data_IF_534152049822
#
_entry.id   IF_534152049822
#
_cell.length_a   1.000
_cell.length_b   1.000
_cell.length_c   1.000
_cell.angle_alpha   90.00
_cell.angle_beta   90.00
_cell.angle_gamma   90.00
#
_symmetry.space_group_name_H-M   'P 1'
#
loop_
_entity.id
_entity.type
_entity.pdbx_description
1 polymer ?
#
# COMPACT_ATOMS: atom_id res chain seq x y z
N UNK A 1 0.26 -21.55 34.16
CA UNK A 1 1.74 -21.99 33.94
C UNK A 1 1.52 -21.76 32.59
N UNK A 2 3.48 -21.58 32.50
CA UNK A 2 3.89 -21.33 31.05
C UNK A 2 3.15 -21.50 29.51
N UNK A 3 3.12 -22.72 29.75
CA UNK A 3 2.35 -23.76 29.12
C UNK A 3 0.78 -23.03 28.24
N UNK A 4 0.04 -23.00 29.46
CA UNK A 4 -1.01 -22.22 28.85
C UNK A 4 -1.12 -20.86 28.47
N UNK A 5 -0.18 -20.03 28.80
CA UNK A 5 -0.07 -19.05 28.43
C UNK A 5 0.55 -19.26 26.70
N UNK A 6 1.24 -19.46 26.27
CA UNK A 6 1.55 -20.14 24.93
C UNK A 6 0.41 -20.63 24.11
N UNK A 7 -0.32 -21.68 24.68
CA UNK A 7 -1.43 -22.12 24.29
C UNK A 7 -2.87 -20.96 23.78
N UNK A 8 -2.70 -20.07 24.92
CA UNK A 8 -3.46 -18.70 24.54
C UNK A 8 -3.37 -17.82 23.73
N UNK A 9 -2.11 -17.88 23.54
CA UNK A 9 -1.62 -16.76 22.35
C UNK A 9 -1.57 -17.48 20.99
N UNK A 10 -1.28 -18.77 21.14
CA UNK A 10 -1.64 -19.64 19.57
C UNK A 10 -3.03 -19.22 19.39
N UNK A 11 -3.87 -19.54 20.29
CA UNK A 11 -5.41 -19.64 20.08
C UNK A 11 -5.55 -18.23 19.24
N UNK A 12 -5.25 -17.28 20.07
CA UNK A 12 -5.29 -15.82 19.89
C UNK A 12 -5.07 -15.46 18.51
N UNK A 13 -4.12 -16.13 18.16
CA UNK A 13 -3.12 -15.95 16.61
C UNK A 13 -3.72 -16.34 15.85
N UNK A 14 -4.46 -17.46 15.60
CA UNK A 14 -5.13 -18.29 14.92
C UNK A 14 -6.71 -17.64 14.36
N UNK A 15 -7.28 -17.28 15.36
CA UNK A 15 -8.57 -16.79 15.73
C UNK A 15 -8.31 -14.99 14.84
N UNK A 16 -6.97 -14.27 14.94
CA UNK A 16 -6.96 -13.15 14.38
C UNK A 16 -6.62 -13.66 13.03
N UNK A 17 -5.99 -14.51 12.78
CA UNK A 17 -5.64 -14.87 11.27
C UNK A 17 -7.06 -15.38 10.48
N UNK A 18 -7.64 -16.04 11.00
CA UNK A 18 -9.30 -16.23 10.61
C UNK A 18 -10.35 -15.04 10.00
N UNK A 19 -10.02 -14.20 11.36
CA UNK A 19 -10.55 -13.52 11.22
C UNK A 19 -10.45 -12.35 10.21
N UNK A 20 -9.00 -12.41 9.51
CA UNK A 20 -8.59 -11.75 8.43
C UNK A 20 -9.20 -12.01 6.80
N UNK A 21 -8.92 -13.28 7.03
CA UNK A 21 -9.62 -13.96 6.03
C UNK A 21 -10.82 -13.46 5.89
N UNK A 22 -11.83 -13.91 7.03
CA UNK A 22 -13.09 -13.59 6.82
C UNK A 22 -13.43 -12.02 6.25
N UNK A 23 -12.40 -11.39 6.97
CA UNK A 23 -12.86 -9.49 6.38
C UNK A 23 -12.67 -9.86 4.56
N UNK A 24 -11.68 -9.96 4.53
CA UNK A 24 -11.15 -10.37 3.19
C UNK A 24 -12.22 -11.05 2.26
N UNK A 25 -12.87 -12.16 2.76
CA UNK A 25 -14.10 -12.52 1.88
C UNK A 25 -15.10 -11.59 1.89
N UNK A 26 -15.26 -10.28 2.67
CA UNK A 26 -16.53 -9.51 2.97
C UNK A 26 -16.10 -8.63 1.88
N UNK A 27 -15.00 -8.34 1.40
CA UNK A 27 -14.24 -7.18 0.45
C UNK A 27 -14.98 -6.99 -0.81
N UNK A 28 -15.65 -6.17 -1.27
CA UNK A 28 -16.31 -6.59 -2.52
C UNK A 28 -15.49 -7.00 -3.87
N UNK A 29 -14.09 -6.53 -3.72
CA UNK A 29 -13.16 -6.58 -4.97
C UNK A 29 -12.48 -8.51 -5.07
N UNK A 30 -12.61 -9.31 -3.63
CA UNK A 30 -12.69 -10.29 -3.74
C UNK A 30 -13.69 -11.39 -3.71
N UNK A 31 -15.02 -10.86 -3.72
CA UNK A 31 -16.05 -11.36 -3.95
C UNK A 31 -16.05 -12.08 -5.79
N UNK A 32 -15.59 -10.93 -6.47
CA UNK A 32 -15.64 -11.10 -7.91
C UNK A 32 -14.39 -12.01 -8.32
N UNK A 33 -13.63 -11.97 -7.51
CA UNK A 33 -12.52 -13.37 -7.59
C UNK A 33 -13.12 -14.94 -7.24
N UNK A 34 -13.79 -14.72 -6.05
CA UNK A 34 -14.29 -15.85 -5.35
C UNK A 34 -15.16 -16.61 -6.36
N UNK A 35 -16.37 -15.70 -7.03
CA UNK A 35 -17.28 -16.04 -7.91
C UNK A 35 -16.76 -16.78 -9.03
N UNK A 36 -15.29 -16.29 -9.47
CA UNK A 36 -14.57 -17.14 -10.18
C UNK A 36 -13.80 -18.01 -9.90
N UNK A 37 -13.53 -18.40 -8.65
CA UNK A 37 -12.79 -19.64 -7.94
C UNK A 37 -13.62 -20.35 -7.14
N UNK A 38 -14.21 -20.86 -7.46
CA UNK A 38 -15.19 -21.70 -6.19
C UNK A 38 -14.51 -22.62 -5.01
N UNK A 39 -13.76 -22.01 -4.76
CA UNK A 39 -13.10 -22.64 -3.04
C UNK A 39 -12.62 -21.68 -2.10
N UNK A 40 -12.76 -21.46 -0.85
CA UNK A 40 -12.21 -20.86 0.23
C UNK A 40 -11.11 -21.02 0.26
N UNK A 41 -10.22 -19.92 0.02
CA UNK A 41 -9.06 -19.55 0.25
C UNK A 41 -8.71 -19.65 1.86
N UNK A 42 -7.51 -20.66 1.94
CA UNK A 42 -6.95 -20.74 3.42
C UNK A 42 -5.32 -20.55 3.28
N UNK A 43 -4.43 -20.25 4.27
CA UNK A 43 -3.07 -20.42 3.99
C UNK A 43 -2.96 -21.85 3.94
N UNK A 44 -1.76 -22.00 3.17
CA UNK A 44 -0.81 -23.51 4.06
C UNK A 44 0.87 -23.08 3.90
N UNK A 45 0.96 -22.43 3.61
CA UNK A 45 2.95 -21.79 4.63
C UNK A 45 2.02 -20.39 5.42
N UNK A 46 3.08 -20.68 6.54
CA UNK A 46 3.05 -19.48 7.73
C UNK A 46 4.70 -19.23 7.62
N UNK A 47 5.13 -18.11 7.14
CA UNK A 47 6.66 -17.56 7.06
C UNK A 47 6.44 -16.37 8.77
N UNK A 48 6.98 -17.75 9.24
CA UNK A 48 7.26 -16.33 10.31
C UNK A 48 8.99 -15.28 10.77
N UNK A 49 8.67 -14.18 10.75
CA UNK A 49 9.79 -13.23 11.04
C UNK A 49 9.77 -12.41 12.88
N UNK A 50 10.86 -12.24 12.72
CA UNK A 50 11.21 -11.70 14.79
C UNK A 50 11.69 -13.14 15.07
N UNK A 51 12.06 -12.64 16.35
CA UNK A 51 12.92 -13.41 17.51
C UNK A 51 12.00 -14.53 18.25
N UNK A 52 10.68 -14.34 18.15
CA UNK A 52 9.32 -15.02 18.82
C UNK A 52 9.09 -16.23 17.25
N UNK A 53 9.63 -16.16 16.50
CA UNK A 53 8.96 -16.98 15.34
C UNK A 53 9.56 -18.45 15.52
N UNK A 54 11.06 -18.62 15.77
CA UNK A 54 10.88 -19.87 16.31
C UNK A 54 10.22 -20.65 17.53
N UNK A 55 9.57 -20.51 18.78
CA UNK A 55 9.16 -20.95 19.82
C UNK A 55 7.89 -20.81 19.15
N UNK A 56 6.80 -19.78 18.30
CA UNK A 56 5.63 -20.05 18.29
C UNK A 56 4.65 -20.37 16.68
N UNK A 57 6.04 -20.23 15.45
CA UNK A 57 5.65 -20.96 14.22
C UNK A 57 5.16 -21.72 14.29
N UNK A 58 6.11 -23.26 14.90
CA UNK A 58 6.03 -24.42 15.04
C UNK A 58 4.52 -24.86 15.47
N UNK A 59 4.23 -24.06 16.79
CA UNK A 59 2.63 -24.30 17.38
C UNK A 59 1.51 -23.76 16.44
N UNK A 60 1.93 -22.61 15.52
CA UNK A 60 0.52 -21.98 14.57
C UNK A 60 0.46 -23.11 13.45
N UNK A 61 1.92 -23.54 12.69
CA UNK A 61 1.53 -24.60 11.76
C UNK A 61 0.99 -25.16 12.24
N UNK A 62 1.15 -26.56 13.12
CA UNK A 62 0.60 -27.66 14.18
C UNK A 62 -1.25 -26.92 14.08
N UNK A 63 -1.23 -26.12 14.56
CA UNK A 63 -2.89 -26.13 14.82
C UNK A 63 -3.72 -25.45 14.01
N UNK A 64 -3.07 -24.76 12.36
CA UNK A 64 -3.30 -24.41 11.22
C UNK A 64 -3.50 -25.26 10.48
N UNK A 65 -2.27 -27.29 10.61
CA UNK A 65 -2.08 -27.42 9.41
C UNK A 65 -1.62 -27.06 8.26
N UNK A 66 -0.92 -25.88 8.57
CA UNK A 66 0.01 -25.07 7.65
C UNK A 66 1.50 -25.77 7.65
N UNK A 67 2.15 -25.65 6.55
CA UNK A 67 3.93 -25.55 6.61
C UNK A 67 4.20 -24.33 7.12
N UNK A 68 5.34 -24.62 8.56
CA UNK A 68 5.87 -23.42 9.00
C UNK A 68 7.13 -23.22 8.57
N UNK A 69 7.65 -21.70 7.83
CA UNK A 69 8.92 -21.62 7.50
C UNK A 69 9.50 -20.26 8.36
N UNK A 70 10.69 -20.57 8.55
CA UNK A 70 11.40 -19.53 9.52
C UNK A 70 12.64 -19.36 8.70
N UNK A 71 13.12 -18.14 7.58
CA UNK A 71 14.00 -17.65 7.39
C UNK A 71 15.33 -17.70 8.04
N UNK A 72 16.43 -17.73 7.61
CA UNK A 72 17.39 -17.41 8.19
C UNK A 72 17.45 -16.32 8.97
N UNK A 73 17.79 -15.39 8.54
CA UNK A 73 17.93 -14.04 9.06
C UNK A 73 16.86 -13.42 9.39
N UNK A 74 15.34 -13.86 10.43
CA UNK A 74 14.13 -14.14 10.50
C UNK A 74 14.20 -13.38 11.58
N UNK A 75 15.05 -13.10 12.61
CA UNK A 75 15.62 -11.88 13.91
C UNK A 75 15.77 -10.73 13.46
N UNK A 76 16.47 -10.28 11.81
CA UNK A 76 16.41 -8.99 11.41
C UNK A 76 16.14 -8.71 9.94
N UNK A 77 14.64 -9.85 9.68
CA UNK A 77 14.32 -9.38 8.48
C UNK A 77 13.40 -8.01 8.32
N UNK A 78 13.05 -7.73 9.18
CA UNK A 78 12.24 -6.02 9.30
C UNK A 78 13.47 -5.26 8.44
N UNK A 79 14.26 -5.39 9.49
CA UNK A 79 15.86 -4.03 9.34
C UNK A 79 16.00 -4.60 7.75
N UNK A 80 16.36 -6.09 7.63
CA UNK A 80 16.80 -6.62 5.48
C UNK A 80 15.16 -5.41 4.98
N UNK A 81 13.91 -5.72 5.18
CA UNK A 81 13.11 -5.37 4.48
C UNK A 81 13.10 -4.11 4.37
N UNK A 82 13.16 -3.15 5.39
CA UNK A 82 13.59 -1.64 5.52
C UNK A 82 14.64 -1.12 4.56
N UNK A 83 15.84 -1.76 4.92
CA UNK A 83 16.92 -1.26 4.07
C UNK A 83 17.08 -1.66 2.43
N UNK A 84 16.27 -2.56 1.72
CA UNK A 84 15.86 -3.13 0.17
C UNK A 84 14.64 -2.26 0.08
N UNK A 85 13.86 -1.37 0.84
CA UNK A 85 12.71 -0.77 0.64
C UNK A 85 12.98 0.16 -0.50
N UNK A 86 12.29 0.25 -1.71
CA UNK A 86 12.53 1.37 -2.85
C UNK A 86 12.09 2.76 -2.01
N UNK A 87 12.82 4.36 -2.34
CA UNK A 87 12.40 5.02 -1.84
C UNK A 87 11.12 5.46 -2.58
N UNK A 88 10.36 5.50 -1.91
CA UNK A 88 8.67 6.19 -2.45
C UNK A 88 8.70 7.38 -1.70
N UNK A 89 7.93 8.17 -2.94
CA UNK A 89 6.84 9.65 -2.36
C UNK A 89 5.47 9.41 -3.57
N UNK A 90 4.88 9.73 -2.25
CA UNK A 90 3.35 9.90 -2.50
C UNK A 90 2.81 11.45 -2.05
N UNK A 91 2.12 11.43 -3.43
CA UNK A 91 1.44 12.65 -3.17
C UNK A 91 -0.13 12.96 -3.36
N UNK A 92 -0.62 13.67 -2.90
CA UNK A 92 -2.21 14.02 -2.83
C UNK A 92 -2.85 15.43 -2.73
N UNK A 93 -3.09 15.19 -4.32
CA UNK A 93 -3.69 17.27 -4.91
C UNK A 93 -5.00 17.06 -4.80
N UNK A 94 -5.42 18.40 -3.96
CA UNK A 94 -6.87 19.07 -4.16
C UNK A 94 -6.55 19.78 -5.45
N UNK A 95 -7.33 20.00 -5.88
CA UNK A 95 -8.13 20.99 -7.21
C UNK A 95 -8.71 22.10 -6.94
N UNK A 96 -9.53 22.86 -6.57
CA UNK A 96 -10.33 24.20 -6.90
C UNK A 96 -9.97 24.91 -8.28
N UNK A 97 -11.09 24.16 -8.80
CA UNK A 97 -11.00 25.36 -10.32
C UNK A 97 -11.65 26.47 -10.50
N UNK A 98 -12.72 26.73 -9.26
CA UNK A 98 -13.36 28.04 -8.99
C UNK A 98 -12.79 28.72 -8.14
N UNK A 99 -12.14 28.58 -7.25
CA UNK A 99 -11.26 29.28 -6.46
C UNK A 99 -9.68 29.14 -7.40
N UNK A 100 -9.56 28.59 -8.08
CA UNK A 100 -7.99 28.42 -8.99
C UNK A 100 -6.93 28.61 -8.04
N UNK A 101 -7.00 27.43 -6.84
CA UNK A 101 -5.87 27.33 -6.50
C UNK A 101 -5.77 25.24 -6.20
N UNK A 102 -5.11 24.98 -5.95
CA UNK A 102 -4.55 23.41 -5.19
C UNK A 102 -3.54 23.22 -4.35
N UNK A 103 -4.24 22.55 -3.68
CA UNK A 103 -2.86 22.26 -2.07
C UNK A 103 -2.53 20.59 -2.62
N UNK A 104 -1.45 20.70 -1.92
CA UNK A 104 -0.49 19.02 -1.39
C UNK A 104 -0.79 18.71 -0.57
N UNK A 105 -1.19 17.91 -0.20
CA UNK A 105 -1.60 17.16 1.72
C UNK A 105 -0.40 17.16 2.27
N UNK A 106 0.86 16.23 2.10
CA UNK A 106 1.94 15.82 2.77
C UNK A 106 2.82 16.78 2.79
N UNK A 107 2.75 17.72 1.96
CA UNK A 107 3.67 18.73 2.26
C UNK A 107 2.91 20.08 2.36
N UNK A 108 1.36 20.81 2.71
CA UNK A 108 0.79 21.59 2.84
C UNK A 108 0.93 22.75 2.05
N UNK A 109 1.53 22.66 0.94
CA UNK A 109 1.51 23.57 0.02
C UNK A 109 0.31 23.99 -0.21
N UNK A 110 -0.09 25.45 -0.76
CA UNK A 110 -1.10 25.90 -1.24
C UNK A 110 -1.00 26.82 -2.26
N UNK A 111 -1.19 26.72 -3.66
CA UNK A 111 -0.88 27.35 -4.87
C UNK A 111 -2.13 27.72 -5.69
N UNK A 112 -1.54 28.91 -7.00
CA UNK A 112 -2.31 29.20 -7.75
C UNK A 112 -2.28 28.33 -8.72
N UNK A 113 -3.41 27.64 -9.16
CA UNK A 113 -4.04 26.65 -10.26
C UNK A 113 -3.83 27.86 -11.20
N UNK A 114 -2.52 27.15 -12.67
CA UNK A 114 -3.00 27.57 -13.64
C UNK A 114 -2.80 26.31 -14.77
N UNK A 115 -3.70 26.40 -15.71
CA UNK A 115 -3.54 25.23 -16.96
C UNK A 115 -4.62 24.26 -16.67
N UNK A 116 -4.98 24.05 -15.02
CA UNK A 116 -6.19 22.78 -15.16
C UNK A 116 -7.73 23.02 -15.13
N UNK A 117 -8.37 22.47 -16.51
CA UNK A 117 -9.54 22.90 -16.65
C UNK A 117 -10.45 21.04 -16.47
N UNK A 118 -9.50 19.98 -16.71
CA UNK A 118 -10.12 18.65 -16.51
C UNK A 118 -9.46 18.03 -15.84
N UNK A 119 -10.17 16.56 -15.89
CA UNK A 119 -9.58 15.60 -14.81
C UNK A 119 -7.97 15.20 -15.35
N UNK A 120 -8.00 15.16 -16.45
CA UNK A 120 -6.54 14.86 -17.11
C UNK A 120 -5.66 15.73 -17.55
N UNK A 121 -5.75 17.19 -17.00
CA UNK A 121 -4.98 17.89 -16.53
C UNK A 121 -4.69 17.82 -15.66
N UNK A 122 -5.36 18.13 -14.40
CA UNK A 122 -4.85 17.62 -13.07
C UNK A 122 -3.69 15.95 -13.15
N UNK A 123 -4.22 15.41 -13.44
CA UNK A 123 -3.76 13.88 -13.55
C UNK A 123 -1.62 13.82 -13.95
N UNK A 124 -2.12 14.56 -15.02
CA UNK A 124 -0.66 15.02 -16.14
C UNK A 124 0.02 16.31 -15.17
N UNK A 125 -0.65 16.89 -14.62
CA UNK A 125 -0.04 18.11 -13.03
C UNK A 125 0.50 17.62 -12.14
N UNK A 126 -0.29 16.47 -11.62
CA UNK A 126 0.08 15.81 -10.59
C UNK A 126 1.46 15.27 -10.50
N UNK A 127 1.50 14.05 -11.85
CA UNK A 127 2.09 13.02 -12.08
C UNK A 127 3.56 14.14 -12.66
N UNK A 128 3.69 14.90 -13.28
CA UNK A 128 4.73 16.32 -13.60
C UNK A 128 5.35 16.91 -12.10
N UNK A 129 4.88 17.26 -11.42
CA UNK A 129 4.45 18.14 -9.69
C UNK A 129 5.83 16.76 -8.80
N UNK A 130 5.10 15.66 -8.98
CA UNK A 130 5.69 14.32 -7.90
C UNK A 130 7.12 13.86 -8.56
N UNK A 131 7.19 13.87 -10.18
CA UNK A 131 8.81 13.79 -10.28
C UNK A 131 9.60 15.13 -10.12
N UNK A 132 9.03 15.82 -9.83
CA UNK A 132 9.54 17.73 -9.56
C UNK A 132 10.10 17.11 -8.03
N UNK A 133 9.43 16.81 -7.32
CA UNK A 133 9.30 16.36 -5.88
C UNK A 133 10.30 15.67 -5.48
N UNK A 134 10.21 14.61 -6.20
CA UNK A 134 10.61 13.55 -6.27
C UNK A 134 12.37 13.99 -6.75
N UNK A 135 12.80 14.41 -7.46
CA UNK A 135 13.79 15.01 -7.90
C UNK A 135 14.47 15.78 -6.97
N UNK A 136 14.16 16.80 -5.94
CA UNK A 136 14.58 17.75 -5.17
C UNK A 136 14.84 16.88 -4.22
N UNK A 137 14.28 15.49 -3.60
CA UNK A 137 14.42 14.69 -2.86
C UNK A 137 15.91 13.70 -2.82
N UNK A 138 16.02 13.40 -3.99
CA UNK A 138 16.99 12.63 -4.60
C UNK A 138 16.61 11.22 -5.20
N UNK A 139 15.61 10.89 -4.93
CA UNK A 139 14.91 10.36 -5.78
C UNK A 139 15.15 9.89 -7.40
N UNK A 140 16.01 8.30 -7.46
CA UNK A 140 16.05 8.10 -8.89
C UNK A 140 14.97 8.33 -10.22
N UNK A 141 15.60 9.22 -10.69
CA UNK A 141 14.28 9.69 -11.70
C UNK A 141 14.57 8.34 -12.91
N UNK A 142 14.28 7.41 -12.72
CA UNK A 142 14.16 6.40 -13.56
C UNK A 142 12.87 5.74 -13.49
N UNK A 143 12.10 5.93 -11.91
CA UNK A 143 11.08 5.08 -12.23
C UNK A 143 9.43 6.05 -12.33
N UNK A 144 8.88 6.08 -13.52
CA UNK A 144 7.75 6.42 -14.36
C UNK A 144 7.07 6.75 -12.80
N UNK A 145 6.69 7.64 -12.39
CA UNK A 145 5.36 7.98 -11.74
C UNK A 145 3.93 7.18 -11.82
N UNK A 146 3.30 6.96 -10.92
CA UNK A 146 1.99 5.90 -10.99
C UNK A 146 0.88 6.61 -11.04
N UNK A 147 -0.50 6.92 -11.51
CA UNK A 147 -1.70 7.51 -10.79
C UNK A 147 -2.38 6.24 -9.76
N UNK A 148 -2.30 6.50 -8.57
CA UNK A 148 -3.40 5.83 -7.51
C UNK A 148 -4.60 5.77 -7.63
N UNK A 149 -5.09 7.05 -7.88
CA UNK A 149 -6.39 7.11 -8.48
C UNK A 149 -7.04 8.85 -8.28
N UNK A 150 -7.80 9.06 -9.01
CA UNK A 150 -7.93 10.42 -9.26
C UNK A 150 -10.14 10.42 -9.13
N UNK A 151 -10.36 11.73 -8.78
CA UNK A 151 -11.80 12.07 -8.40
C UNK A 151 -12.21 13.22 -9.05
N UNK A 152 -13.39 13.97 -9.36
CA UNK A 152 -14.13 14.80 -9.89
C UNK A 152 -15.23 14.75 -9.69
N UNK A 153 -15.62 16.13 -8.63
CA UNK A 153 -16.93 16.19 -8.22
C UNK A 153 -17.39 17.83 -8.80
N UNK A 154 -18.69 18.64 -9.63
CA UNK A 154 -19.12 19.10 -10.07
C UNK A 154 -19.82 19.84 -8.99
N UNK A 155 -19.07 20.83 -9.01
CA UNK A 155 -19.80 22.31 -8.29
C UNK A 155 -20.72 22.81 -8.92
N UNK A 156 -22.06 22.76 -8.42
CA UNK A 156 -23.51 23.36 -8.89
C UNK A 156 -23.68 24.39 -8.07
N UNK A 157 -23.95 25.66 -8.26
CA UNK A 157 -25.19 26.68 -8.17
C UNK A 157 -25.86 27.25 -8.97
N UNK A 158 -26.91 27.42 -8.34
CA UNK A 158 -28.28 28.22 -9.58
C UNK A 158 -28.76 27.43 -10.73
N UNK A 159 -28.58 26.50 -10.50
CA UNK A 159 -28.52 24.67 -11.40
C UNK A 159 -27.51 24.93 -12.64
N UNK A 160 -26.05 25.87 -12.26
CA UNK A 160 -25.24 25.68 -13.40
C UNK A 160 -23.94 25.10 -12.50
N UNK A 161 -23.44 24.32 -13.21
CA UNK A 161 -21.93 24.11 -12.66
C UNK A 161 -20.82 25.76 -12.65
N UNK A 162 -20.46 25.66 -11.76
CA UNK A 162 -19.45 27.11 -11.64
C UNK A 162 -18.19 26.57 -11.60
N UNK A 163 -17.56 25.25 -10.67
CA UNK A 163 -16.24 24.90 -10.65
C UNK A 163 -16.16 23.18 -10.58
N UNK A 164 -15.15 22.95 -10.36
CA UNK A 164 -14.70 21.43 -10.00
C UNK A 164 -13.65 21.55 -9.06
N UNK A 165 -13.91 20.14 -7.99
CA UNK A 165 -12.99 19.82 -7.23
C UNK A 165 -12.55 18.17 -7.34
N UNK A 166 -11.20 18.60 -7.85
CA UNK A 166 -10.86 17.46 -9.04
C UNK A 166 -9.29 16.42 -7.13
N UNK A 167 -9.59 15.50 -6.90
CA UNK A 167 -8.63 14.70 -5.98
C UNK A 167 -7.95 13.52 -7.00
N UNK A 168 -6.38 14.11 -7.04
CA UNK A 168 -5.97 13.02 -7.50
C UNK A 168 -4.66 12.73 -6.95
N UNK A 169 -4.14 11.52 -6.47
CA UNK A 169 -3.16 10.61 -5.94
C UNK A 169 -2.58 10.30 -6.49
N UNK A 170 -1.10 10.37 -6.71
CA UNK A 170 0.34 9.88 -7.49
C UNK A 170 1.08 9.42 -6.46
N UNK A 171 1.79 8.60 -7.10
CA UNK A 171 2.93 7.63 -6.08
C UNK A 171 4.45 7.40 -7.30
N UNK A 172 5.19 7.55 -7.02
CA UNK A 172 6.40 6.63 -7.28
C UNK A 172 5.95 4.75 -6.93
N UNK A 173 6.44 4.13 -7.74
CA UNK A 173 6.13 2.36 -7.63
C UNK A 173 6.94 2.36 -6.08
N UNK A 174 5.74 1.52 -5.82
CA UNK A 174 6.35 0.61 -4.21
C UNK A 174 7.10 -0.89 -4.80
N UNK A 175 8.40 -0.78 -3.93
CA UNK A 175 8.95 -1.82 -4.42
C UNK A 175 10.30 -2.35 -3.52
N UNK A 176 11.05 -3.34 -3.80
CA UNK A 176 12.78 -3.28 -3.31
C UNK A 176 13.34 -3.40 -4.38
N UNK A 177 14.82 -2.56 -4.03
CA UNK A 177 15.59 -2.57 -4.80
C UNK A 177 15.84 -3.68 -5.23
N UNK A 178 16.16 -3.88 -6.72
CA UNK A 178 16.80 -5.30 -7.07
C UNK A 178 18.04 -5.49 -6.72
N UNK A 179 18.19 -6.81 -6.50
CA UNK A 179 19.13 -7.51 -5.72
C UNK A 179 20.02 -7.89 -7.00
N UNK A 180 20.75 -7.61 -7.77
CA UNK A 180 21.99 -8.57 -8.64
C UNK A 180 22.79 -9.42 -7.72
N UNK A 181 21.90 -10.47 -7.79
CA UNK A 181 22.92 -11.84 -7.07
C UNK A 181 24.55 -11.37 -7.68
N UNK A 182 25.11 -11.15 -6.81
CA UNK A 182 26.87 -11.36 -7.19
C UNK A 182 27.13 -12.97 -7.10
N UNK A 183 26.75 -13.40 -7.82
CA UNK A 183 27.03 -15.03 -8.41
C UNK A 183 28.51 -15.15 -8.45
N UNK A 184 29.48 -15.52 -7.26
CA UNK A 184 30.49 -15.98 -7.24
C UNK A 184 30.46 -17.75 -8.22
N UNK A 185 30.73 -17.25 -9.42
CA UNK A 185 31.24 -18.35 -10.16
C UNK A 185 32.80 -18.67 -9.67
#
# INVERSE_FOLDING_TARGET
>A
TAKLVLEKTVQRIVAEIEAMFISWEQEPAYRIWEMEQRKKIRPQNLVGIGAASPALLPLLGEEMGCSALIPADADVANAIGAALAKVNLRLTFHFDTDRKFYSIEENGVQEKLKGVSSLADAESFSLTRLQEEGNKMGIPGQEEPELVYSELFNMVRGWRTEGRLIDVCVQFPTGILEFQEGGVR
#
